data_IF_259389615538
#
_entry.id   IF_259389615538
#
_cell.length_a   1.000
_cell.length_b   1.000
_cell.length_c   1.000
_cell.angle_alpha   90.00
_cell.angle_beta   90.00
_cell.angle_gamma   90.00
#
_symmetry.space_group_name_H-M   'P 1'
#
loop_
_entity.id
_entity.type
_entity.pdbx_description
1 polymer ?
#
# COMPACT_ATOMS: atom_id res chain seq x y z
N UNK A 1 16.36 15.65 -30.81
CA UNK A 1 15.67 15.84 -29.82
C UNK A 1 15.18 14.93 -29.37
N UNK A 2 15.40 14.28 -28.09
CA UNK A 2 15.06 12.32 -27.43
C UNK A 2 13.19 13.00 -26.93
N UNK A 3 12.51 12.45 -27.88
CA UNK A 3 11.21 12.31 -27.62
C UNK A 3 10.81 11.82 -26.27
N UNK A 4 9.63 12.79 -25.32
CA UNK A 4 9.29 12.72 -24.28
C UNK A 4 9.37 11.43 -23.57
N UNK A 5 8.71 10.60 -24.41
CA UNK A 5 8.49 8.94 -24.07
C UNK A 5 9.82 8.38 -23.16
N UNK A 6 10.46 8.52 -24.76
CA UNK A 6 11.69 7.42 -24.21
C UNK A 6 12.67 7.88 -23.10
N UNK A 7 12.61 9.85 -22.78
CA UNK A 7 13.07 9.96 -21.67
C UNK A 7 12.43 9.83 -20.38
N UNK A 8 11.33 9.53 -20.28
CA UNK A 8 10.65 8.93 -19.23
C UNK A 8 10.92 7.14 -18.76
N UNK A 9 10.80 6.67 -19.63
CA UNK A 9 11.28 4.97 -19.61
C UNK A 9 12.84 4.88 -19.07
N UNK A 10 14.02 5.27 -19.97
CA UNK A 10 15.02 5.44 -19.29
C UNK A 10 15.11 6.14 -17.63
N UNK A 11 14.34 7.18 -17.78
CA UNK A 11 14.22 7.58 -15.76
C UNK A 11 13.65 6.05 -14.79
N UNK A 12 12.75 5.13 -15.51
CA UNK A 12 12.08 4.50 -14.66
C UNK A 12 12.86 3.17 -14.56
N UNK A 13 13.55 3.02 -15.48
CA UNK A 13 14.19 1.51 -15.51
C UNK A 13 15.72 1.99 -14.45
N UNK A 14 16.36 3.47 -14.63
CA UNK A 14 17.37 4.00 -13.68
C UNK A 14 16.52 3.55 -12.24
N UNK A 15 15.93 4.28 -11.70
CA UNK A 15 14.40 4.24 -10.91
C UNK A 15 14.45 2.77 -10.12
N UNK A 16 14.25 1.82 -11.51
CA UNK A 16 14.04 0.23 -10.92
C UNK A 16 15.11 -0.04 -10.63
N UNK A 17 16.09 -0.04 -10.78
CA UNK A 17 17.80 -0.60 -10.86
C UNK A 17 17.85 -0.18 -10.02
N UNK A 18 17.86 1.16 -9.24
CA UNK A 18 18.11 1.34 -7.59
C UNK A 18 17.11 0.75 -7.01
N UNK A 19 16.06 0.58 -7.21
CA UNK A 19 15.35 -0.47 -6.53
C UNK A 19 15.60 -1.89 -6.31
N UNK A 20 15.82 -2.48 -7.24
CA UNK A 20 15.83 -3.69 -7.43
C UNK A 20 17.13 -4.42 -6.82
N UNK A 21 18.48 -3.26 -7.37
CA UNK A 21 19.59 -3.74 -6.86
C UNK A 21 20.28 -3.19 -4.87
N UNK A 22 19.36 -2.39 -4.74
CA UNK A 22 19.50 -1.19 -3.58
C UNK A 22 21.10 -0.92 -3.71
N UNK A 23 21.81 -0.42 -5.37
CA UNK A 23 23.20 -0.02 -5.00
C UNK A 23 22.96 1.54 -4.89
N UNK A 24 23.78 2.03 -3.94
CA UNK A 24 24.12 3.82 -3.52
C UNK A 24 22.94 3.82 -2.20
N UNK A 25 22.54 2.84 -1.86
CA UNK A 25 21.41 3.01 -0.55
C UNK A 25 21.91 3.52 0.93
N UNK A 26 21.29 4.17 1.18
CA UNK A 26 22.12 5.37 2.69
C UNK A 26 21.31 5.30 3.60
N UNK A 27 19.46 4.73 3.33
CA UNK A 27 19.16 3.96 4.25
C UNK A 27 18.20 3.24 4.25
N UNK A 28 17.98 2.29 5.33
CA UNK A 28 17.16 1.24 5.59
C UNK A 28 16.38 1.32 6.36
N UNK A 29 14.56 0.94 5.76
CA UNK A 29 13.84 0.90 6.18
C UNK A 29 13.34 -1.17 6.75
N UNK A 30 12.77 -0.91 8.17
CA UNK A 30 12.56 -2.49 8.43
C UNK A 30 10.77 -1.76 8.92
N UNK A 31 10.65 -3.41 8.68
CA UNK A 31 8.91 -3.86 8.59
C UNK A 31 9.04 -5.38 8.88
N UNK A 32 8.57 -5.88 10.84
CA UNK A 32 8.52 -7.23 10.95
C UNK A 32 10.60 -7.48 10.63
N UNK A 33 10.55 -8.86 9.59
CA UNK A 33 11.36 -9.57 8.90
C UNK A 33 12.05 -9.23 7.73
N UNK A 34 11.10 -8.15 7.55
CA UNK A 34 12.06 -7.73 6.09
C UNK A 34 12.36 -6.12 6.73
N UNK A 35 13.34 -6.19 5.39
CA UNK A 35 13.87 -4.68 5.39
C UNK A 35 14.86 -4.56 3.95
N UNK A 36 14.39 -3.26 3.65
CA UNK A 36 14.13 -2.24 2.60
C UNK A 36 15.53 -1.67 2.06
N UNK A 37 16.39 -1.32 1.89
CA UNK A 37 17.64 -0.89 1.41
C UNK A 37 17.26 0.45 0.61
N UNK A 38 17.03 1.23 0.65
CA UNK A 38 16.45 2.47 0.13
C UNK A 38 17.08 3.99 0.18
N UNK A 39 16.79 4.45 -0.64
CA UNK A 39 17.99 6.15 -0.56
C UNK A 39 16.46 7.04 -0.14
N UNK A 40 17.38 8.22 0.79
CA UNK A 40 17.00 9.11 1.49
C UNK A 40 16.45 10.46 0.65
N UNK A 41 17.05 10.72 -1.00
CA UNK A 41 17.08 11.09 -1.61
C UNK A 41 15.59 10.94 -2.69
N UNK A 42 14.90 9.44 -2.36
CA UNK A 42 13.92 9.43 -3.03
C UNK A 42 13.10 9.30 -2.15
N UNK A 43 13.14 8.95 -0.74
CA UNK A 43 12.69 8.76 0.09
C UNK A 43 12.11 10.32 1.21
N UNK A 44 13.35 10.73 1.30
CA UNK A 44 12.75 12.00 2.11
C UNK A 44 12.48 13.36 1.43
N UNK A 45 12.34 13.15 -0.31
CA UNK A 45 11.67 14.25 -1.09
C UNK A 45 10.18 14.20 -1.23
N UNK A 46 10.02 13.02 -1.07
CA UNK A 46 8.35 12.52 -1.31
C UNK A 46 7.76 12.24 -0.08
N UNK A 47 8.31 12.18 1.41
CA UNK A 47 7.31 12.15 2.55
C UNK A 47 8.28 13.16 3.03
N UNK A 48 7.57 13.89 3.64
CA UNK A 48 8.10 15.02 4.94
C UNK A 48 8.53 14.44 6.09
N UNK A 49 7.65 13.54 6.32
CA UNK A 49 7.97 12.72 7.81
C UNK A 49 9.12 11.81 7.72
N UNK A 50 9.40 10.76 6.44
CA UNK A 50 10.99 10.81 6.40
C UNK A 50 12.20 11.61 5.96
N UNK A 51 11.71 12.69 5.53
CA UNK A 51 12.80 13.71 5.66
C UNK A 51 12.62 14.72 6.93
N UNK A 52 11.99 14.01 7.62
CA UNK A 52 12.13 14.71 9.32
C UNK A 52 12.84 13.65 10.47
N UNK A 53 12.15 12.57 9.91
CA UNK A 53 13.41 11.38 10.70
C UNK A 53 14.41 11.49 10.51
N UNK A 54 14.79 11.63 9.20
CA UNK A 54 16.25 11.60 8.90
C UNK A 54 17.30 13.13 8.97
N UNK A 55 16.39 14.03 8.83
CA UNK A 55 17.11 15.42 9.18
C UNK A 55 17.18 15.63 10.95
N UNK A 56 16.02 15.23 11.39
CA UNK A 56 16.42 15.97 12.94
C UNK A 56 17.40 14.99 13.61
N UNK A 57 16.72 15.71 15.10
CA UNK A 57 17.55 14.91 16.44
C UNK A 57 17.63 13.37 16.93
N UNK A 58 16.82 12.80 15.71
CA UNK A 58 16.28 11.90 16.24
C UNK A 58 17.61 10.44 15.53
N UNK A 59 17.11 9.24 16.69
CA UNK A 59 17.70 8.44 16.31
C UNK A 59 18.36 7.74 14.85
N UNK A 60 16.78 7.65 14.49
CA UNK A 60 17.11 7.45 12.80
C UNK A 60 18.50 8.34 11.86
N UNK A 61 18.06 9.40 12.05
CA UNK A 61 19.28 10.09 11.52
C UNK A 61 20.55 10.18 11.59
N UNK A 62 21.11 9.35 12.89
CA UNK A 62 22.28 9.07 13.37
C UNK A 62 22.32 7.25 12.88
N UNK A 63 21.53 6.60 12.77
CA UNK A 63 21.18 5.22 12.87
C UNK A 63 21.31 4.41 11.20
N UNK A 64 20.52 5.48 10.14
CA UNK A 64 20.06 6.05 9.20
C UNK A 64 19.26 4.09 8.86
N UNK A 65 18.62 3.81 10.15
CA UNK A 65 18.02 2.62 10.36
C UNK A 65 16.24 3.46 10.87
N UNK A 66 14.89 3.34 10.16
CA UNK A 66 13.69 3.25 10.16
C UNK A 66 13.24 2.06 10.58
N UNK A 67 12.55 1.65 11.80
CA UNK A 67 11.57 0.58 12.14
C UNK A 67 10.55 0.77 12.22
N UNK A 68 9.43 0.00 11.46
CA UNK A 68 7.88 0.81 11.05
C UNK A 68 7.32 -0.92 11.78
N UNK A 69 7.50 -0.73 13.31
CA UNK A 69 7.17 -2.15 14.30
C UNK A 69 5.60 -2.63 13.82
N UNK A 70 4.71 -1.32 13.67
CA UNK A 70 3.23 -1.32 14.43
C UNK A 70 2.87 -1.63 12.66
N UNK A 71 3.53 -1.52 11.47
CA UNK A 71 3.14 -1.46 10.24
C UNK A 71 3.19 -2.77 9.62
N UNK A 72 1.63 -2.83 8.52
CA UNK A 72 1.68 -4.04 8.25
C UNK A 72 2.72 -4.08 7.24
N UNK A 73 3.53 -5.13 6.91
CA UNK A 73 4.73 -5.29 6.04
C UNK A 73 4.35 -5.34 4.58
N UNK A 74 3.10 -5.85 4.35
CA UNK A 74 2.65 -5.40 2.72
C UNK A 74 2.21 -4.52 2.28
N UNK A 75 1.90 -3.40 3.31
CA UNK A 75 1.46 -1.83 2.98
C UNK A 75 2.74 -1.45 2.53
N UNK A 76 3.77 -1.57 3.49
CA UNK A 76 4.83 -0.74 3.56
C UNK A 76 6.06 -1.61 2.48
N UNK A 77 5.42 -2.56 2.11
CA UNK A 77 6.37 -2.88 0.72
C UNK A 77 5.71 -2.04 -0.64
N UNK A 78 4.53 -2.10 -1.40
CA UNK A 78 3.97 -1.38 -1.47
C UNK A 78 3.73 0.11 -1.76
N UNK A 79 4.16 0.90 -0.39
CA UNK A 79 4.47 2.04 -0.23
C UNK A 79 6.04 2.44 -0.76
N UNK A 80 6.76 1.62 -0.24
CA UNK A 80 8.33 1.87 -0.77
C UNK A 80 8.13 1.19 -2.29
N UNK A 81 7.48 0.51 -2.97
CA UNK A 81 7.36 0.16 -4.16
C UNK A 81 7.58 1.59 -5.28
N UNK A 82 5.77 1.67 -4.39
CA UNK A 82 5.75 3.09 -5.13
C UNK A 82 6.58 4.79 -4.95
N UNK A 83 7.01 4.52 -3.85
CA UNK A 83 8.21 5.88 -3.74
C UNK A 83 8.68 5.56 -5.16
N UNK A 84 9.67 4.51 -5.86
CA UNK A 84 10.64 4.40 -6.87
C UNK A 84 9.39 4.26 -8.09
N UNK A 85 8.72 3.86 -8.15
CA UNK A 85 7.43 3.69 -9.45
C UNK A 85 6.70 4.82 -9.82
N UNK A 86 6.25 5.24 -9.10
CA UNK A 86 4.68 5.97 -8.78
C UNK A 86 3.57 5.23 -9.68
N UNK A 87 3.53 3.99 -9.06
CA UNK A 87 2.21 3.03 -8.79
C UNK A 87 3.15 2.16 -7.96
N UNK A 88 2.10 1.14 -7.55
CA UNK A 88 2.26 -0.17 -6.95
C UNK A 88 1.55 -1.22 -7.31
N UNK A 89 2.08 -2.78 -7.78
CA UNK A 89 1.62 -3.25 -8.49
C UNK A 89 0.10 -4.07 -7.97
N UNK A 90 -0.70 -3.55 -8.93
CA UNK A 90 -2.26 -4.31 -9.13
C UNK A 90 -2.08 -5.83 -9.07
N UNK A 91 -2.34 -7.27 -8.28
CA UNK A 91 -1.99 -8.35 -9.32
C UNK A 91 -3.71 -8.37 -9.74
N UNK A 92 -3.45 -8.62 -11.42
CA UNK A 92 -4.86 -8.87 -11.64
C UNK A 92 -4.92 -10.27 -11.78
N UNK A 93 -6.50 -10.45 -11.10
CA UNK A 93 -7.30 -11.98 -11.02
C UNK A 93 -7.00 -12.32 -11.93
N UNK A 94 -6.95 -11.92 -13.10
CA UNK A 94 -7.46 -13.02 -14.68
C UNK A 94 -5.92 -13.08 -15.03
N UNK A 95 -4.87 -12.79 -14.67
CA UNK A 95 -3.31 -12.67 -15.02
C UNK A 95 -3.08 -14.36 -15.64
N UNK A 96 -2.85 -15.04 -16.77
CA UNK A 96 -2.30 -16.53 -16.55
C UNK A 96 -1.29 -16.88 -15.94
N UNK A 97 -1.44 -18.31 -15.70
CA UNK A 97 -0.60 -18.91 -14.62
C UNK A 97 0.24 -19.69 -14.63
N UNK A 98 1.52 -19.35 -14.56
CA UNK A 98 2.89 -19.88 -14.62
C UNK A 98 3.62 -20.77 -13.37
N UNK A 99 3.88 -22.25 -14.05
CA UNK A 99 4.53 -23.63 -13.55
C UNK A 99 6.40 -23.85 -13.21
N UNK A 100 7.23 -22.96 -13.70
CA UNK A 100 8.50 -22.76 -13.09
C UNK A 100 9.50 -22.53 -12.17
N UNK A 101 9.41 -21.55 -11.52
CA UNK A 101 10.93 -20.47 -11.04
C UNK A 101 10.58 -20.25 -9.73
N UNK A 102 11.27 -21.15 -8.86
CA UNK A 102 11.60 -21.45 -7.93
C UNK A 102 12.57 -20.88 -6.68
N UNK A 103 13.35 -19.95 -7.47
CA UNK A 103 14.51 -19.38 -6.74
C UNK A 103 14.78 -18.35 -7.75
N UNK A 104 14.92 -16.60 -6.58
CA UNK A 104 15.65 -15.33 -7.43
C UNK A 104 14.53 -14.61 -7.71
N UNK A 105 14.83 -13.65 -6.49
CA UNK A 105 14.45 -11.98 -7.15
C UNK A 105 12.96 -11.86 -7.47
N UNK A 106 12.27 -10.65 -7.14
CA UNK A 106 10.81 -10.12 -7.63
C UNK A 106 11.04 -9.69 -8.93
N UNK A 107 10.53 -10.93 -9.88
CA UNK A 107 10.63 -10.03 -11.13
C UNK A 107 9.12 -9.96 -11.80
N UNK A 108 8.62 -8.67 -12.61
CA UNK A 108 7.51 -8.34 -12.31
C UNK A 108 6.84 -9.17 -13.74
N UNK A 109 7.18 -10.46 -14.48
CA UNK A 109 7.01 -11.30 -15.47
C UNK A 109 6.33 -12.45 -15.22
N UNK A 110 5.34 -12.66 -14.18
CA UNK A 110 4.37 -13.99 -13.88
C UNK A 110 3.73 -13.61 -12.83
N UNK A 111 2.41 -13.59 -12.66
CA UNK A 111 1.48 -13.89 -11.77
C UNK A 111 0.36 -15.18 -12.24
N UNK A 112 0.56 -15.90 -11.70
CA UNK A 112 -0.61 -17.40 -11.49
C UNK A 112 0.09 -18.42 -11.05
N UNK A 113 -0.24 -19.31 -9.51
CA UNK A 113 -0.82 -19.99 -9.55
C UNK A 113 -1.76 -20.31 -8.58
N UNK A 114 -1.59 -19.12 -7.45
CA UNK A 114 -2.95 -18.82 -6.08
C UNK A 114 -3.02 -17.62 -5.82
N UNK A 115 -4.09 -17.30 -7.21
CA UNK A 115 -4.84 -16.32 -6.84
C UNK A 115 -6.17 -15.69 -5.71
N UNK A 116 -6.49 -17.30 -5.45
CA UNK A 116 -7.34 -17.51 -4.24
C UNK A 116 -7.11 -16.29 -2.81
N UNK A 117 -6.12 -16.38 -2.82
CA UNK A 117 -5.54 -15.25 -1.33
C UNK A 117 -5.21 -14.02 -1.31
N UNK A 118 -5.11 -13.54 -3.41
CA UNK A 118 -4.95 -12.54 -3.56
C UNK A 118 -5.83 -11.53 -3.58
N UNK A 119 -7.35 -11.87 -3.75
CA UNK A 119 -8.05 -11.44 -3.92
C UNK A 119 -8.62 -10.84 -2.69
N UNK A 120 -8.41 -11.12 -1.69
CA UNK A 120 -8.70 -10.84 -0.44
C UNK A 120 -7.57 -10.00 0.14
N UNK A 121 -6.93 -9.59 -0.47
CA UNK A 121 -5.91 -8.61 -0.09
C UNK A 121 -5.34 -7.56 -0.66
N UNK A 122 -6.40 -7.02 -1.63
CA UNK A 122 -6.20 -6.08 -2.78
C UNK A 122 -7.16 -5.01 -2.13
N UNK A 123 -8.52 -4.89 -1.72
CA UNK A 123 -8.91 -3.92 -1.32
C UNK A 123 -8.59 -3.79 0.67
N UNK A 124 -8.34 -4.82 1.28
CA UNK A 124 -7.52 -4.32 2.32
C UNK A 124 -6.21 -3.91 2.36
N UNK A 125 -5.58 -4.05 1.49
CA UNK A 125 -3.72 -3.54 0.99
C UNK A 125 -4.27 -1.90 0.28
N UNK A 126 -5.31 -1.34 -0.23
CA UNK A 126 -5.34 -0.14 -1.08
C UNK A 126 -5.48 0.59 0.57
N UNK A 127 -6.71 0.21 1.58
CA UNK A 127 -6.76 0.85 2.92
C UNK A 127 -5.85 0.56 3.65
N UNK A 128 -5.05 0.26 3.92
CA UNK A 128 -4.06 0.17 4.46
C UNK A 128 -2.81 0.85 3.65
N UNK A 129 -2.50 0.66 3.01
CA UNK A 129 -1.90 1.78 2.06
C UNK A 129 -2.00 2.90 2.07
N UNK A 130 -3.46 3.06 2.14
CA UNK A 130 -3.65 4.87 2.46
C UNK A 130 -3.49 5.36 4.04
N UNK A 131 -3.86 4.20 4.62
CA UNK A 131 -3.60 4.50 6.00
C UNK A 131 -2.13 4.99 6.32
N UNK A 132 -1.20 4.35 5.61
CA UNK A 132 0.38 4.49 5.95
C UNK A 132 0.43 5.91 5.22
N UNK A 133 0.04 5.99 3.39
CA UNK A 133 0.14 7.14 3.08
C UNK A 133 -0.16 8.72 3.87
N UNK A 134 -1.23 8.52 4.46
CA UNK A 134 -1.52 9.42 5.97
C UNK A 134 -0.78 9.73 7.07
N UNK A 135 -0.28 8.72 7.46
CA UNK A 135 0.74 8.62 8.49
C UNK A 135 1.80 9.43 8.17
N UNK A 136 2.91 8.63 7.07
CA UNK A 136 4.15 9.14 6.78
C UNK A 136 3.59 9.97 5.38
N UNK A 137 2.39 11.14 5.53
CA UNK A 137 2.55 12.43 4.44
C UNK A 137 2.66 11.80 3.01
N UNK A 138 2.20 11.00 2.12
CA UNK A 138 2.48 10.84 1.18
C UNK A 138 1.57 10.94 0.02
N UNK A 139 0.82 12.19 0.28
CA UNK A 139 -0.39 12.72 -0.52
C UNK A 139 -1.04 11.78 -1.94
N UNK A 140 0.17 11.75 -2.68
CA UNK A 140 0.10 11.06 -4.48
C UNK A 140 0.08 9.14 -4.38
N UNK A 141 0.22 9.07 -2.95
CA UNK A 141 0.17 7.42 -2.56
C UNK A 141 -1.38 7.33 -2.20
N UNK A 142 -1.87 8.50 -1.45
CA UNK A 142 -3.25 8.65 -0.54
C UNK A 142 -4.40 8.21 -1.66
N UNK A 143 -4.16 9.25 -2.66
CA UNK A 143 -4.44 9.50 -3.66
C UNK A 143 -4.87 8.24 -4.87
N UNK A 144 -3.55 7.88 -5.02
CA UNK A 144 -4.22 6.26 -5.89
C UNK A 144 -4.23 5.00 -4.92
N UNK A 145 -3.89 5.13 -3.63
CA UNK A 145 -4.70 3.89 -2.80
C UNK A 145 -6.42 4.09 -3.13
N UNK A 146 -6.64 5.02 -2.67
CA UNK A 146 -8.48 5.57 -2.88
C UNK A 146 -8.91 5.43 -4.14
N UNK A 147 -8.17 5.79 -5.22
CA UNK A 147 -8.65 5.34 -6.71
C UNK A 147 -8.77 3.83 -7.45
N UNK A 148 -7.68 3.06 -6.65
CA UNK A 148 -7.52 1.89 -6.93
C UNK A 148 -8.85 1.16 -5.89
N UNK A 149 -8.77 1.33 -4.98
CA UNK A 149 -9.62 1.39 -3.97
C UNK A 149 -11.65 1.40 -3.86
N UNK A 150 -11.61 2.71 -5.46
CA UNK A 150 -12.64 2.81 -5.59
C UNK A 150 -12.92 2.05 -7.34
N UNK A 151 -11.87 1.75 -7.93
CA UNK A 151 -11.75 0.69 -9.13
C UNK A 151 -12.45 -0.85 -9.14
N UNK A 152 -12.22 -1.07 -7.94
CA UNK A 152 -12.66 -2.40 -7.60
C UNK A 152 -13.92 -2.71 -7.23
N UNK A 153 -14.42 -3.58 -8.41
CA UNK A 153 -16.13 -4.04 -8.01
C UNK A 153 -16.30 -4.05 -7.21
N UNK A 154 -18.22 -3.82 -7.03
CA UNK A 154 -18.88 -3.80 -5.72
C UNK A 154 -18.89 -5.65 -5.32
N UNK A 155 -18.69 -6.71 -5.79
CA UNK A 155 -19.06 -7.82 -5.77
C UNK A 155 -17.87 -8.59 -4.82
N UNK A 156 -16.98 -7.68 -4.38
CA UNK A 156 -16.11 -8.39 -3.37
C UNK A 156 -16.47 -7.85 -1.87
N UNK A 157 -17.38 -9.20 -1.53
CA UNK A 157 -17.76 -9.23 -0.38
C UNK A 157 -16.58 -9.62 1.19
N UNK A 158 -15.39 -9.71 0.91
CA UNK A 158 -14.10 -9.72 2.02
C UNK A 158 -14.23 -8.38 2.66
N UNK A 159 -14.50 -7.65 1.75
CA UNK A 159 -14.31 -6.36 2.14
C UNK A 159 -15.28 -5.00 3.15
N UNK A 160 -16.39 -5.92 2.81
CA UNK A 160 -17.38 -5.27 3.97
C UNK A 160 -17.48 -6.15 4.96
N UNK A 161 -17.13 -7.28 5.13
CA UNK A 161 -16.90 -7.91 6.80
C UNK A 161 -15.54 -7.38 7.23
N UNK A 162 -14.63 -7.10 6.51
CA UNK A 162 -13.88 -6.32 7.32
C UNK A 162 -13.97 -5.15 7.76
N UNK A 163 -14.20 -4.18 7.00
CA UNK A 163 -14.72 -2.61 7.29
C UNK A 163 -16.15 -2.68 8.22
N UNK A 164 -16.74 -3.89 8.30
CA UNK A 164 -17.55 -3.62 9.37
C UNK A 164 -17.02 -4.07 10.83
N UNK A 165 -15.93 -4.72 10.59
CA UNK A 165 -14.83 -5.31 11.64
C UNK A 165 -14.63 -4.34 12.42
N UNK A 166 -13.65 -3.47 11.50
CA UNK A 166 -12.93 -1.91 11.83
C UNK A 166 -13.67 -1.31 12.65
N UNK A 167 -14.92 -1.23 11.97
CA UNK A 167 -15.95 -0.41 12.35
C UNK A 167 -16.81 -0.54 13.84
N UNK A 168 -16.43 -1.68 13.98
CA UNK A 168 -17.17 -2.79 15.16
C UNK A 168 -16.23 -2.38 16.37
N UNK A 169 -14.64 -2.20 15.97
CA UNK A 169 -13.39 -2.00 16.66
C UNK A 169 -13.27 -0.04 17.36
N UNK A 170 -13.74 0.36 16.62
CA UNK A 170 -13.81 1.81 16.44
C UNK A 170 -15.04 2.68 16.88
N UNK A 171 -15.80 2.64 17.77
CA UNK A 171 -16.99 3.12 17.85
C UNK A 171 -17.16 4.77 17.76
N UNK A 172 -15.98 5.35 18.24
CA UNK A 172 -15.71 6.87 17.88
C UNK A 172 -15.80 7.00 16.19
N UNK A 173 -15.48 6.46 15.19
CA UNK A 173 -16.00 6.91 14.10
C UNK A 173 -17.22 6.67 13.37
N UNK A 174 -18.01 6.32 13.82
CA UNK A 174 -19.36 6.01 13.34
C UNK A 174 -20.42 7.62 14.05
N UNK A 175 -19.69 8.30 14.30
CA UNK A 175 -20.43 9.49 14.81
C UNK A 175 -20.50 10.38 13.75
N UNK A 176 -19.14 10.21 12.93
CA UNK A 176 -18.62 11.35 11.89
C UNK A 176 -19.29 11.99 10.85
N UNK A 177 -19.68 12.76 10.67
CA UNK A 177 -20.29 13.62 8.69
C UNK A 177 -19.50 12.72 8.09
N UNK A 178 -18.28 12.17 7.64
CA UNK A 178 -17.36 11.65 6.79
C UNK A 178 -18.34 10.45 6.62
N UNK A 179 -18.55 9.94 8.20
CA UNK A 179 -19.12 8.41 8.07
C UNK A 179 -20.25 8.07 7.56
N UNK A 180 -21.08 9.65 8.24
CA UNK A 180 -22.77 9.42 7.63
C UNK A 180 -22.80 9.48 6.32
N UNK A 181 -21.80 10.40 5.39
CA UNK A 181 -22.13 10.70 3.64
C UNK A 181 -21.71 9.34 3.15
N UNK A 182 -20.73 8.38 4.05
CA UNK A 182 -20.20 7.42 3.25
C UNK A 182 -21.26 6.42 3.27
N UNK A 183 -22.03 6.07 4.53
CA UNK A 183 -23.37 5.27 4.67
C UNK A 183 -24.30 6.06 3.83
N UNK A 184 -24.72 7.47 3.24
CA UNK A 184 -25.82 7.54 2.53
C UNK A 184 -25.49 7.45 1.22
N UNK A 185 -24.10 7.43 0.53
CA UNK A 185 -23.62 7.03 -0.96
C UNK A 185 -23.55 5.60 -1.01
N UNK A 186 -23.72 4.56 -0.02
CA UNK A 186 -23.02 3.26 0.12
C UNK A 186 -24.91 2.70 0.67
N UNK A 187 -26.16 2.73 0.09
CA UNK A 187 -27.06 1.88 1.19
C UNK A 187 -27.02 0.65 1.18
N UNK A 188 -25.77 -0.71 0.64
CA UNK A 188 -25.63 -1.84 0.74
C UNK A 188 -24.72 -1.86 2.07
N UNK A 189 -23.79 -1.50 2.37
CA UNK A 189 -22.94 -1.17 3.50
C UNK A 189 -23.71 -0.91 4.56
N UNK A 190 -24.71 0.02 4.92
CA UNK A 190 -25.42 0.00 5.80
C UNK A 190 -26.71 -1.00 6.52
N UNK A 191 -27.06 -1.79 4.78
CA UNK A 191 -27.68 -3.16 4.94
C UNK A 191 -26.86 -4.25 5.70
N UNK A 192 -25.72 -4.25 5.56
CA UNK A 192 -24.18 -5.48 5.66
C UNK A 192 -24.22 -5.30 7.48
N UNK A 193 -23.90 -3.99 8.02
CA UNK A 193 -23.75 -3.23 9.33
C UNK A 193 -25.20 -3.72 9.96
N UNK A 194 -26.28 -4.19 9.73
CA UNK A 194 -27.38 -4.59 10.45
C UNK A 194 -27.50 -5.94 10.00
N UNK A 195 -26.83 -7.14 9.31
CA UNK A 195 -26.78 -8.11 9.33
C UNK A 195 -25.71 -8.84 9.97
N UNK A 196 -24.56 -8.07 10.22
CA UNK A 196 -23.98 -8.51 10.85
C UNK A 196 -23.93 -8.56 12.95
N UNK A 197 -24.87 -7.11 12.44
CA UNK A 197 -24.78 -6.81 14.28
C UNK A 197 -26.27 -8.23 14.89
N UNK A 198 -26.65 -8.57 13.34
CA UNK A 198 -28.29 -9.61 14.17
C UNK A 198 -27.27 -10.97 13.93
N UNK A 199 -26.48 -11.31 13.01
CA UNK A 199 -25.55 -12.63 13.46
C UNK A 199 -25.07 -12.76 14.30
N UNK A 200 -24.29 -11.88 15.10
CA UNK A 200 -23.82 -12.07 16.55
C UNK A 200 -24.69 -11.88 18.01
N UNK A 201 -25.77 -11.89 17.26
CA UNK A 201 -26.91 -11.86 18.94
C UNK A 201 -27.09 -10.50 19.97
N UNK A 202 -26.79 -9.41 19.75
CA UNK A 202 -26.95 -8.56 20.17
C UNK A 202 -27.82 -7.07 19.97
#
# INVERSE_FOLDING_TARGET
MIPAVYAREAFSEALNSLYSAGAYSDLTIKCGNKRHRVHKALVCTRSPFFAKACSGPFKESQTNVIDLVDDDPEAVDAMIFYLYHGHYPKVDPDAPRPQAYANKGWCLDWFGEDTIGLQEQYLPLHAKVYALAEKYQIPDLKKLATRNFNSTVDSDRGLRDLVVEAMYWNPLGLGSEIFKSVLQANPAMAYDIAIFHRERGI
#
